data_IF_404513428040
#
_entry.id   IF_404513428040
#
_cell.length_a   1.000
_cell.length_b   1.000
_cell.length_c   1.000
_cell.angle_alpha   90.00
_cell.angle_beta   90.00
_cell.angle_gamma   90.00
#
_symmetry.space_group_name_H-M   'P 1'
#
loop_
_entity.id
_entity.type
_entity.pdbx_description
1 polymer ?
#
# COMPACT_ATOMS: atom_id res chain seq x y z
N UNK A 1 29.37 -19.61 -57.26
CA UNK A 1 29.45 -21.38 -57.41
C UNK A 1 30.95 -21.82 -57.22
N UNK A 2 30.70 -22.90 -56.71
CA UNK A 2 31.25 -23.97 -55.39
C UNK A 2 32.46 -24.10 -55.88
N UNK A 3 33.44 -24.71 -54.60
CA UNK A 3 34.05 -25.74 -54.03
C UNK A 3 34.18 -25.71 -52.75
N UNK A 4 33.48 -26.89 -51.99
CA UNK A 4 33.89 -27.54 -50.71
C UNK A 4 35.64 -28.36 -51.52
N UNK A 5 36.01 -28.71 -49.86
CA UNK A 5 36.36 -29.57 -49.83
C UNK A 5 37.85 -29.27 -48.87
N UNK A 6 37.90 -30.78 -47.91
CA UNK A 6 37.96 -30.33 -46.07
C UNK A 6 38.92 -30.24 -45.57
N UNK A 7 38.81 -29.98 -44.16
CA UNK A 7 39.66 -29.63 -43.22
C UNK A 7 40.54 -30.85 -43.02
N UNK A 8 42.15 -30.69 -42.95
CA UNK A 8 43.06 -31.12 -42.16
C UNK A 8 43.57 -30.66 -41.28
N UNK A 9 43.34 -31.84 -39.91
CA UNK A 9 44.54 -31.37 -38.85
C UNK A 9 45.72 -31.45 -39.35
N UNK A 10 46.59 -30.62 -38.66
CA UNK A 10 48.02 -30.31 -38.28
C UNK A 10 48.71 -29.00 -38.27
N UNK A 11 48.82 -28.00 -37.26
CA UNK A 11 49.64 -27.78 -36.72
C UNK A 11 49.11 -27.13 -35.35
N UNK A 12 49.13 -28.09 -34.30
CA UNK A 12 49.01 -27.90 -32.67
C UNK A 12 50.48 -27.22 -32.69
N UNK A 13 50.66 -25.67 -32.94
CA UNK A 13 51.76 -24.93 -32.58
C UNK A 13 51.39 -23.18 -32.00
N UNK A 14 50.56 -23.38 -31.43
CA UNK A 14 49.78 -21.92 -31.15
C UNK A 14 48.52 -22.14 -29.81
N UNK A 15 48.28 -23.12 -29.53
CA UNK A 15 47.42 -23.44 -28.36
C UNK A 15 47.84 -23.83 -27.31
N UNK A 16 49.10 -24.43 -27.09
CA UNK A 16 49.55 -24.78 -26.18
C UNK A 16 50.49 -24.13 -25.22
N UNK A 17 50.56 -22.38 -25.32
CA UNK A 17 50.93 -21.27 -24.50
C UNK A 17 50.20 -20.45 -24.41
N UNK A 18 48.59 -20.96 -24.81
CA UNK A 18 47.89 -19.79 -23.91
C UNK A 18 47.13 -20.57 -22.80
N UNK A 19 47.22 -22.04 -22.82
CA UNK A 19 46.58 -22.32 -21.29
C UNK A 19 47.69 -22.35 -20.20
N UNK A 20 49.01 -21.83 -20.22
CA UNK A 20 49.69 -22.19 -19.45
C UNK A 20 49.65 -20.89 -18.50
N UNK A 21 49.50 -19.63 -19.16
CA UNK A 21 49.44 -18.16 -18.21
C UNK A 21 48.69 -18.72 -17.37
N UNK A 22 49.06 -18.25 -15.90
CA UNK A 22 48.00 -18.62 -15.14
C UNK A 22 46.97 -17.44 -15.05
N UNK A 23 47.60 -16.44 -15.69
CA UNK A 23 45.99 -15.17 -15.67
C UNK A 23 45.17 -15.43 -16.65
N UNK A 24 45.52 -16.22 -17.34
CA UNK A 24 44.51 -16.09 -18.46
C UNK A 24 43.81 -18.21 -18.14
N UNK A 25 44.50 -18.84 -17.30
CA UNK A 25 43.32 -19.98 -16.84
C UNK A 25 42.36 -19.41 -15.60
N UNK A 26 43.59 -18.31 -14.92
CA UNK A 26 42.04 -17.66 -14.24
C UNK A 26 40.90 -17.00 -14.70
N UNK A 27 41.15 -15.98 -15.68
CA UNK A 27 40.18 -15.78 -16.81
C UNK A 27 38.98 -16.72 -17.09
N UNK A 28 39.56 -18.00 -17.61
CA UNK A 28 39.28 -18.54 -18.26
C UNK A 28 37.87 -19.57 -16.75
N UNK A 29 38.63 -19.97 -15.61
CA UNK A 29 38.03 -20.35 -14.51
C UNK A 29 37.23 -19.05 -14.14
N UNK A 30 37.42 -17.94 -14.41
CA UNK A 30 36.30 -17.14 -13.78
C UNK A 30 35.00 -16.93 -14.85
N UNK A 31 35.43 -16.71 -16.02
CA UNK A 31 34.32 -17.40 -17.22
C UNK A 31 33.89 -18.56 -17.76
N UNK A 32 32.92 -19.24 -16.48
CA UNK A 32 32.29 -20.53 -17.01
C UNK A 32 31.14 -20.99 -17.57
N UNK A 33 30.19 -21.64 -18.67
CA UNK A 33 28.91 -21.87 -18.70
C UNK A 33 28.38 -20.08 -19.17
N UNK A 34 29.11 -19.15 -20.17
CA UNK A 34 29.25 -17.96 -20.08
C UNK A 34 29.02 -16.78 -19.04
N UNK A 35 28.63 -17.48 -18.06
CA UNK A 35 28.99 -16.24 -16.56
C UNK A 35 30.14 -16.18 -16.27
N UNK A 36 30.38 -14.79 -15.34
CA UNK A 36 31.48 -14.40 -14.94
C UNK A 36 30.96 -15.06 -13.40
N UNK A 37 32.16 -15.41 -12.47
CA UNK A 37 31.69 -16.07 -11.13
C UNK A 37 31.44 -14.85 -9.96
N UNK A 38 31.65 -13.91 -10.74
CA UNK A 38 30.95 -12.64 -9.52
C UNK A 38 29.26 -12.05 -9.94
N UNK A 39 29.07 -12.88 -10.72
CA UNK A 39 27.68 -12.28 -11.52
C UNK A 39 26.58 -13.62 -11.26
N UNK A 40 27.12 -15.26 -10.75
CA UNK A 40 26.20 -15.84 -10.89
C UNK A 40 24.93 -15.69 -9.18
N UNK A 41 25.23 -14.59 -8.55
CA UNK A 41 24.32 -14.22 -7.56
C UNK A 41 22.71 -13.55 -8.24
N UNK A 42 23.43 -13.21 -9.33
CA UNK A 42 22.14 -11.72 -10.61
C UNK A 42 21.27 -13.39 -11.24
N UNK A 43 21.74 -14.19 -11.47
CA UNK A 43 20.94 -15.63 -12.53
C UNK A 43 19.54 -15.68 -11.90
N UNK A 44 18.98 -15.77 -10.82
CA UNK A 44 17.83 -15.95 -10.50
C UNK A 44 17.13 -14.99 -10.60
N UNK A 45 17.69 -13.66 -10.67
CA UNK A 45 16.66 -12.37 -10.99
C UNK A 45 16.37 -12.35 -12.48
N UNK A 46 16.43 -13.17 -13.16
CA UNK A 46 16.20 -12.81 -14.98
C UNK A 46 14.30 -13.48 -14.61
N UNK A 47 13.85 -14.59 -13.72
CA UNK A 47 12.74 -14.59 -13.49
C UNK A 47 11.56 -13.96 -12.89
N UNK A 48 12.35 -12.50 -12.14
CA UNK A 48 11.23 -11.92 -11.05
C UNK A 48 11.48 -10.11 -12.23
N UNK A 49 12.07 -10.43 -13.01
CA UNK A 49 12.17 -9.12 -14.06
C UNK A 49 10.57 -7.91 -14.53
N UNK A 50 9.85 -8.96 -15.06
CA UNK A 50 8.60 -8.56 -15.73
C UNK A 50 7.30 -8.13 -15.02
N UNK A 51 6.94 -8.73 -13.81
CA UNK A 51 5.45 -8.90 -13.60
C UNK A 51 5.79 -7.70 -12.19
N UNK A 52 7.11 -8.43 -11.66
CA UNK A 52 7.37 -7.01 -10.22
C UNK A 52 7.84 -5.70 -10.48
N UNK A 53 8.48 -4.97 -11.54
CA UNK A 53 9.20 -3.85 -11.56
C UNK A 53 8.24 -3.14 -12.36
N UNK A 54 7.11 -3.90 -13.15
CA UNK A 54 6.43 -3.41 -13.99
C UNK A 54 5.19 -2.85 -12.93
N UNK A 55 5.05 -3.71 -12.76
CA UNK A 55 3.66 -3.33 -12.02
C UNK A 55 3.92 -2.48 -10.17
N UNK A 56 5.42 -2.72 -9.57
CA UNK A 56 5.37 -1.56 -8.66
C UNK A 56 6.13 -0.23 -9.48
N UNK A 57 6.17 0.24 -10.96
CA UNK A 57 6.52 1.29 -11.19
C UNK A 57 5.29 1.79 -11.54
N UNK A 58 4.63 1.07 -12.45
CA UNK A 58 2.77 1.70 -13.16
C UNK A 58 1.96 2.03 -11.97
N UNK A 59 2.27 0.98 -10.79
CA UNK A 59 1.22 1.34 -9.28
C UNK A 59 1.51 2.71 -8.35
N UNK A 60 2.48 3.01 -8.53
CA UNK A 60 3.37 4.01 -7.93
C UNK A 60 3.61 3.78 -6.62
N UNK A 61 3.51 1.71 -5.95
CA UNK A 61 3.60 1.67 -4.81
C UNK A 61 5.11 1.10 -4.35
N UNK A 62 5.70 2.14 -3.84
CA UNK A 62 7.04 1.92 -3.30
C UNK A 62 7.26 0.73 -1.98
N UNK A 63 6.01 0.17 -1.90
CA UNK A 63 6.00 -1.38 -1.60
C UNK A 63 6.57 -2.55 -2.28
N UNK A 64 7.37 -2.04 -3.50
CA UNK A 64 8.73 -3.00 -3.63
C UNK A 64 10.03 -3.14 -2.32
N UNK A 65 9.72 -3.88 -1.24
CA UNK A 65 10.93 -4.06 -0.56
C UNK A 65 12.19 -4.55 -1.64
N UNK A 66 12.91 -3.83 -1.85
CA UNK A 66 13.99 -3.47 -2.85
C UNK A 66 15.14 -3.83 -1.68
N UNK A 67 14.82 -3.81 -0.37
CA UNK A 67 16.33 -4.29 0.42
C UNK A 67 16.60 -5.45 0.30
N UNK A 68 16.54 -6.80 0.11
CA UNK A 68 16.94 -7.65 -0.33
C UNK A 68 18.12 -7.77 -1.12
N UNK A 69 17.37 -6.79 -2.64
CA UNK A 69 18.33 -6.75 -3.88
C UNK A 69 19.24 -5.79 -3.53
N UNK A 70 19.07 -4.42 -2.63
CA UNK A 70 20.27 -3.43 -2.45
C UNK A 70 20.96 -4.20 -1.55
N UNK A 71 21.03 -4.70 -0.81
CA UNK A 71 21.94 -5.82 -0.30
C UNK A 71 22.77 -5.95 -0.95
N UNK A 72 22.01 -7.00 -2.01
CA UNK A 72 22.67 -7.40 -2.79
C UNK A 72 23.77 -7.15 -3.68
N UNK A 73 23.35 -5.87 -4.46
CA UNK A 73 23.99 -4.89 -4.89
C UNK A 73 24.84 -4.13 -4.25
N UNK A 74 25.14 -3.80 -3.23
CA UNK A 74 26.17 -3.31 -2.51
C UNK A 74 27.00 -3.99 -2.08
N UNK A 75 26.84 -5.46 -1.90
CA UNK A 75 27.71 -6.13 -1.20
C UNK A 75 29.09 -6.66 -2.56
N UNK A 76 28.23 -6.47 -4.23
CA UNK A 76 28.55 -6.48 -5.30
C UNK A 76 29.49 -5.38 -5.64
N UNK A 77 28.82 -4.17 -5.11
CA UNK A 77 29.57 -2.91 -5.85
C UNK A 77 30.89 -3.05 -4.81
N UNK A 78 30.39 -3.20 -3.36
CA UNK A 78 31.80 -2.82 -2.28
C UNK A 78 33.09 -4.20 -2.61
N UNK A 79 32.76 -5.29 -3.48
CA UNK A 79 33.81 -6.29 -3.98
C UNK A 79 34.79 -5.88 -4.64
N UNK A 80 33.61 -5.54 -5.99
CA UNK A 80 33.89 -5.13 -7.46
C UNK A 80 34.21 -4.42 -7.91
N UNK A 81 33.80 -3.03 -7.02
CA UNK A 81 33.28 -1.70 -7.46
C UNK A 81 32.55 -1.67 -9.07
N UNK A 82 32.29 -0.05 -9.08
CA UNK A 82 31.21 0.28 -10.11
C UNK A 82 31.61 0.26 -11.09
N UNK A 83 33.03 0.19 -11.57
CA UNK A 83 33.38 -0.25 -12.92
C UNK A 83 33.29 -1.46 -13.40
N UNK A 84 33.13 -2.42 -12.52
CA UNK A 84 32.50 -3.79 -13.05
C UNK A 84 31.13 -3.27 -13.88
N UNK A 85 30.41 -2.64 -13.38
CA UNK A 85 28.73 -2.20 -14.27
C UNK A 85 28.59 -2.58 -15.05
N UNK A 86 29.81 -1.87 -16.49
CA UNK A 86 29.62 -2.24 -17.96
C UNK A 86 29.79 -3.71 -18.25
N UNK A 87 30.36 -4.36 -17.63
CA UNK A 87 30.21 -6.14 -17.84
C UNK A 87 29.77 -6.74 -17.26
N UNK A 88 28.88 -6.47 -16.20
CA UNK A 88 27.28 -7.08 -15.67
C UNK A 88 26.47 -6.46 -16.89
N UNK A 89 26.30 -5.53 -17.15
CA UNK A 89 25.14 -4.97 -18.33
C UNK A 89 25.55 -5.64 -19.42
N UNK A 90 26.88 -5.75 -20.61
CA UNK A 90 27.13 -6.70 -21.58
C UNK A 90 26.81 -8.08 -21.21
N UNK A 91 26.94 -9.24 -20.29
CA UNK A 91 26.78 -10.13 -20.03
C UNK A 91 25.37 -10.74 -19.25
N UNK A 92 24.66 -10.04 -19.35
CA UNK A 92 23.11 -10.21 -18.53
C UNK A 92 22.46 -7.93 -18.83
N UNK A 93 21.94 -8.51 -20.01
CA UNK A 93 21.32 -7.10 -20.45
C UNK A 93 19.91 -6.73 -19.31
N UNK A 94 19.34 -7.78 -18.90
CA UNK A 94 18.46 -7.36 -17.87
C UNK A 94 18.29 -6.81 -16.97
N UNK A 95 19.68 -6.69 -16.17
CA UNK A 95 19.91 -6.00 -14.67
C UNK A 95 20.61 -5.03 -15.01
N UNK A 96 20.66 -4.05 -16.03
CA UNK A 96 20.33 -2.37 -16.61
C UNK A 96 19.01 -1.81 -16.34
N UNK A 97 18.00 -2.48 -16.15
CA UNK A 97 16.37 -2.25 -15.81
C UNK A 97 16.89 -2.39 -14.10
N UNK A 98 17.35 -3.26 -13.82
CA UNK A 98 17.24 -3.24 -12.30
C UNK A 98 18.45 -2.46 -11.27
N UNK A 99 19.66 -2.18 -12.16
CA UNK A 99 20.43 -1.81 -11.34
C UNK A 99 20.03 -0.23 -11.64
N UNK A 100 19.60 0.54 -12.63
CA UNK A 100 18.87 1.88 -12.60
C UNK A 100 17.67 1.99 -11.59
N UNK A 101 16.54 0.89 -11.38
CA UNK A 101 15.66 1.28 -10.24
C UNK A 101 16.23 1.37 -8.53
N UNK A 102 17.07 0.54 -8.43
CA UNK A 102 17.82 0.34 -7.27
C UNK A 102 18.61 1.33 -7.24
N UNK A 103 19.52 1.70 -7.88
CA UNK A 103 20.67 3.13 -8.38
C UNK A 103 18.98 4.41 -7.84
N UNK A 104 18.57 4.38 -8.47
CA UNK A 104 17.34 5.75 -8.14
C UNK A 104 16.47 5.75 -6.58
N UNK A 105 16.45 4.25 -6.19
CA UNK A 105 15.39 4.45 -4.99
C UNK A 105 16.68 4.01 -3.67
N UNK A 106 17.82 4.09 -4.02
CA UNK A 106 18.77 4.13 -3.01
C UNK A 106 19.89 5.29 -2.87
N UNK A 107 19.75 6.24 -3.79
CA UNK A 107 20.50 7.77 -3.89
C UNK A 107 21.98 7.24 -4.41
N UNK A 108 22.07 6.12 -5.58
CA UNK A 108 23.38 5.68 -6.01
C UNK A 108 24.01 6.42 -7.50
N UNK A 109 24.18 7.76 -7.44
CA UNK A 109 24.61 8.54 -8.47
C UNK A 109 25.94 7.60 -9.22
N UNK A 110 26.46 6.97 -8.46
CA UNK A 110 27.84 6.43 -9.30
C UNK A 110 27.38 5.42 -10.00
N UNK A 111 26.47 4.80 -10.05
CA UNK A 111 25.89 3.83 -11.38
C UNK A 111 25.04 4.64 -12.06
N UNK A 112 24.25 5.89 -11.56
CA UNK A 112 23.67 6.60 -12.79
C UNK A 112 24.90 6.92 -13.60
N UNK A 113 25.74 7.35 -13.23
CA UNK A 113 27.06 7.86 -13.76
C UNK A 113 27.29 6.94 -14.79
N UNK A 114 27.71 6.09 -14.54
CA UNK A 114 28.29 4.51 -14.66
C UNK A 114 26.97 3.83 -16.09
N UNK A 115 26.14 4.10 -15.64
CA UNK A 115 24.87 3.73 -16.85
C UNK A 115 24.67 4.66 -18.00
N UNK A 116 24.99 6.19 -17.55
CA UNK A 116 24.84 7.26 -18.39
C UNK A 116 25.66 6.99 -19.37
N UNK A 117 26.90 6.97 -19.16
CA UNK A 117 28.36 6.69 -19.62
C UNK A 117 28.35 5.44 -21.27
N UNK A 118 27.41 4.60 -20.20
CA UNK A 118 27.11 2.80 -21.17
C UNK A 118 26.34 3.71 -22.54
N UNK A 119 25.24 4.23 -21.90
CA UNK A 119 23.77 4.23 -22.98
C UNK A 119 23.31 5.94 -22.40
N UNK A 120 23.02 6.73 -22.98
CA UNK A 120 22.98 8.20 -22.41
C UNK A 120 21.21 7.90 -21.67
N UNK A 121 21.03 8.58 -20.33
CA UNK A 121 19.88 7.75 -19.27
C UNK A 121 18.65 8.68 -20.04
N UNK A 122 18.79 9.75 -20.94
CA UNK A 122 17.23 9.96 -21.70
C UNK A 122 16.52 9.19 -22.36
N UNK A 123 17.33 7.98 -22.96
CA UNK A 123 16.78 7.46 -23.58
C UNK A 123 15.88 5.96 -23.44
N UNK A 124 16.28 5.64 -22.15
CA UNK A 124 15.20 4.71 -21.28
C UNK A 124 14.84 5.44 -19.99
N UNK A 125 15.47 6.13 -19.47
CA UNK A 125 14.82 6.82 -18.02
C UNK A 125 13.14 7.47 -18.27
N UNK A 126 12.63 7.04 -17.16
CA UNK A 126 10.93 7.49 -17.41
C UNK A 126 10.85 7.75 -16.46
N UNK A 127 9.67 8.69 -15.96
CA UNK A 127 8.78 9.19 -14.34
C UNK A 127 8.97 8.42 -13.75
N UNK A 128 8.58 6.81 -14.05
CA UNK A 128 8.70 5.66 -13.04
C UNK A 128 10.24 5.76 -12.36
N UNK A 129 11.18 5.69 -12.62
CA UNK A 129 12.52 5.82 -12.18
C UNK A 129 12.77 6.77 -11.48
N UNK A 130 12.76 8.52 -11.98
CA UNK A 130 12.64 9.17 -11.62
C UNK A 130 11.65 9.50 -10.02
N UNK A 131 10.54 8.92 -10.24
CA UNK A 131 9.68 8.59 -9.11
C UNK A 131 10.43 8.09 -8.28
N UNK A 132 10.69 6.88 -8.12
CA UNK A 132 11.45 6.26 -6.93
C UNK A 132 12.29 6.99 -6.32
N UNK A 133 13.43 7.55 -6.98
CA UNK A 133 14.29 8.99 -6.60
C UNK A 133 13.38 9.60 -5.32
N UNK A 134 12.52 10.57 -6.27
CA UNK A 134 11.64 11.67 -5.40
C UNK A 134 10.60 10.94 -4.04
N UNK A 135 10.26 9.64 -4.21
CA UNK A 135 9.35 9.34 -3.06
C UNK A 135 10.35 8.70 -2.08
N UNK A 136 12.10 8.19 -1.89
CA UNK A 136 13.16 8.18 -1.54
C UNK A 136 13.71 9.52 -0.82
N UNK A 137 13.37 10.71 -1.38
CA UNK A 137 14.24 11.66 -0.53
C UNK A 137 15.09 11.81 -1.06
N UNK A 138 16.06 11.14 -2.52
CA UNK A 138 17.26 11.45 -3.27
C UNK A 138 17.63 12.53 -4.13
N UNK A 139 17.39 14.01 -3.39
CA UNK A 139 17.40 14.79 -3.59
C UNK A 139 18.96 15.23 -4.33
N UNK A 140 19.75 14.20 -4.11
CA UNK A 140 20.94 14.13 -5.32
C UNK A 140 21.11 13.38 -6.82
N UNK A 141 20.36 12.50 -6.60
CA UNK A 141 19.71 11.62 -7.71
C UNK A 141 18.96 12.57 -8.92
N UNK A 142 18.07 13.36 -8.55
CA UNK A 142 16.93 14.22 -9.01
C UNK A 142 18.23 15.38 -9.55
N UNK A 143 19.34 16.13 -9.08
CA UNK A 143 20.14 16.80 -9.30
C UNK A 143 21.33 15.86 -10.40
N UNK A 144 21.26 15.36 -10.51
CA UNK A 144 22.03 14.84 -11.29
C UNK A 144 21.21 14.18 -12.58
N UNK A 145 19.79 14.00 -12.43
CA UNK A 145 18.74 13.77 -13.50
C UNK A 145 18.90 15.42 -14.05
N UNK A 146 18.24 16.41 -13.45
CA UNK A 146 18.31 17.25 -13.79
C UNK A 146 18.76 17.83 -14.74
N UNK A 147 20.10 17.44 -15.44
CA UNK A 147 21.15 17.56 -16.26
C UNK A 147 20.79 16.94 -17.63
N UNK A 148 19.75 15.95 -17.33
CA UNK A 148 19.96 15.22 -18.34
C UNK A 148 18.71 15.20 -19.46
N UNK A 149 18.55 15.72 -20.19
CA UNK A 149 16.91 16.18 -21.36
C UNK A 149 15.97 14.69 -21.35
N UNK A 150 15.48 14.89 -20.09
CA UNK A 150 14.11 13.74 -20.30
C UNK A 150 13.15 14.07 -19.97
N UNK A 151 12.11 13.73 -20.72
CA UNK A 151 10.70 14.99 -20.10
C UNK A 151 9.83 14.42 -19.01
N UNK A 152 10.69 15.51 -17.79
CA UNK A 152 10.00 15.66 -16.43
C UNK A 152 8.18 15.49 -16.66
N UNK A 153 7.38 15.36 -15.54
CA UNK A 153 5.94 15.61 -15.55
C UNK A 153 5.89 15.59 -13.84
N UNK A 154 4.84 16.02 -14.20
CA UNK A 154 4.05 16.41 -12.61
C UNK A 154 4.04 15.55 -11.51
N UNK A 155 4.50 14.16 -12.16
CA UNK A 155 4.09 13.02 -11.34
C UNK A 155 5.20 12.95 -10.51
N UNK A 156 6.59 13.19 -10.69
CA UNK A 156 7.55 13.75 -9.92
C UNK A 156 7.56 14.44 -8.68
N UNK A 157 6.67 15.41 -8.62
CA UNK A 157 6.28 15.67 -7.22
C UNK A 157 4.79 15.02 -6.56
N UNK A 158 4.53 14.22 -7.41
CA UNK A 158 3.01 13.48 -6.94
C UNK A 158 4.05 12.32 -6.13
N UNK A 159 4.70 11.82 -7.03
CA UNK A 159 5.62 10.75 -5.93
C UNK A 159 5.98 11.47 -4.91
N UNK A 160 6.91 12.35 -4.68
CA UNK A 160 7.32 12.89 -3.02
C UNK A 160 6.34 13.09 -2.43
N UNK A 161 5.42 13.58 -2.99
CA UNK A 161 4.10 13.89 -2.19
C UNK A 161 3.77 12.92 -1.08
N UNK A 162 3.50 11.83 -2.17
CA UNK A 162 2.55 10.64 -1.76
C UNK A 162 3.49 9.53 -0.66
N UNK A 163 4.70 9.93 -0.24
CA UNK A 163 6.01 9.40 0.42
C UNK A 163 6.02 10.33 1.89
N UNK A 164 6.00 11.81 1.76
CA UNK A 164 5.75 12.77 2.48
C UNK A 164 7.47 13.22 2.74
N UNK A 165 7.98 13.01 1.54
CA UNK A 165 9.13 13.43 0.97
C UNK A 165 9.26 15.38 1.19
N UNK A 166 8.71 16.25 2.03
CA UNK A 166 8.99 17.51 1.78
C UNK A 166 9.88 18.27 1.35
N UNK A 167 11.30 17.94 1.59
CA UNK A 167 12.63 18.78 1.67
C UNK A 167 12.48 18.05 -0.51
N UNK A 168 12.18 16.97 -0.58
CA UNK A 168 12.14 16.88 -2.18
C UNK A 168 11.21 17.68 -2.58
N UNK A 169 9.49 17.55 -2.07
CA UNK A 169 8.57 18.38 -2.99
C UNK A 169 9.34 20.31 -2.90
N UNK A 170 9.93 20.84 -2.06
CA UNK A 170 10.43 22.35 -1.70
C UNK A 170 11.71 22.14 -2.82
N UNK A 171 12.44 21.35 -3.16
CA UNK A 171 13.42 21.27 -4.18
C UNK A 171 12.84 21.30 -5.48
N UNK A 172 11.51 19.99 -5.66
CA UNK A 172 11.10 20.05 -6.96
C UNK A 172 10.35 21.71 -7.03
N UNK A 173 9.89 22.11 -6.29
CA UNK A 173 9.01 23.37 -6.13
C UNK A 173 10.21 24.77 -7.07
N UNK A 174 11.16 24.55 -5.99
CA UNK A 174 12.13 26.02 -6.70
C UNK A 174 12.97 25.42 -7.82
N UNK A 175 13.25 24.42 -8.49
CA UNK A 175 14.18 24.50 -9.54
C UNK A 175 13.23 24.12 -10.58
N UNK A 176 11.82 23.10 -10.67
CA UNK A 176 11.03 22.84 -12.02
C UNK A 176 9.85 23.26 -12.11
N UNK A 177 8.63 23.77 -13.20
CA UNK A 177 8.27 24.56 -13.79
C UNK A 177 7.52 23.60 -13.56
N UNK A 178 6.89 22.35 -14.11
CA UNK A 178 6.18 21.18 -14.40
C UNK A 178 4.53 21.20 -13.65
N UNK A 179 5.27 21.20 -12.04
CA UNK A 179 4.39 21.41 -11.19
C UNK A 179 3.83 19.77 -10.01
N UNK A 180 2.67 19.99 -9.65
CA UNK A 180 1.96 18.33 -9.69
C UNK A 180 0.57 18.81 -9.83
N UNK A 181 -0.18 17.06 -10.17
CA UNK A 181 -1.56 17.14 -9.89
C UNK A 181 -2.41 17.66 -8.74
N UNK A 182 -3.59 16.95 -8.79
CA UNK A 182 -4.39 16.77 -7.76
C UNK A 182 -3.61 15.71 -6.92
N UNK A 183 -2.80 14.90 -7.28
CA UNK A 183 -2.94 13.68 -6.71
C UNK A 183 -1.46 13.81 -5.59
N UNK A 184 -0.99 14.81 -5.89
CA UNK A 184 -0.38 15.20 -4.93
C UNK A 184 -0.52 15.92 -3.22
N UNK A 185 -1.18 16.45 -3.22
CA UNK A 185 -2.42 16.50 -1.71
C UNK A 185 -3.26 15.72 -1.43
N UNK A 186 -3.66 14.77 -2.31
CA UNK A 186 -4.81 13.84 -2.33
C UNK A 186 -4.13 12.54 -1.80
N UNK A 187 -2.64 12.05 -1.89
CA UNK A 187 -1.70 11.30 -1.45
C UNK A 187 -0.74 11.79 -0.37
N UNK A 188 -0.72 12.66 -0.37
CA UNK A 188 -0.50 13.15 0.96
C UNK A 188 -0.86 13.05 1.99
N UNK A 189 -2.80 13.47 1.67
CA UNK A 189 -3.70 13.31 2.85
C UNK A 189 -4.34 11.95 3.25
N UNK A 190 -4.17 10.87 2.17
CA UNK A 190 -4.29 9.54 2.42
C UNK A 190 -3.34 9.10 3.32
N UNK A 191 -1.60 8.90 2.97
CA UNK A 191 -0.66 8.68 3.43
C UNK A 191 -0.62 9.73 5.42
N UNK A 192 -1.19 10.81 5.15
CA UNK A 192 -0.99 11.78 6.29
C UNK A 192 -0.26 12.80 6.61
N UNK A 193 1.08 12.48 5.66
CA UNK A 193 2.04 13.82 5.46
C UNK A 193 1.13 15.55 5.39
N UNK A 194 0.89 15.59 6.66
CA UNK A 194 0.24 16.64 6.54
C UNK A 194 1.18 17.94 6.31
N UNK A 195 2.66 18.13 6.73
CA UNK A 195 3.92 18.95 6.43
C UNK A 195 3.65 19.26 5.33
N UNK A 196 3.20 18.10 4.47
CA UNK A 196 3.53 18.24 2.73
C UNK A 196 2.01 18.72 2.41
N UNK A 197 1.17 18.65 3.23
CA UNK A 197 -0.39 18.99 2.98
C UNK A 197 -0.14 20.64 2.88
N UNK A 198 -0.17 20.95 4.38
CA UNK A 198 0.50 22.49 4.48
C UNK A 198 1.17 23.29 3.19
N UNK A 199 2.32 22.93 3.06
CA UNK A 199 3.34 23.41 2.29
C UNK A 199 2.65 23.33 0.42
N UNK A 200 1.85 22.40 0.07
CA UNK A 200 1.31 22.41 -1.13
C UNK A 200 0.17 22.91 -1.24
N UNK A 201 -0.57 23.32 -0.17
CA UNK A 201 -1.54 24.36 0.12
C UNK A 201 -1.34 25.65 0.11
N UNK A 202 -0.08 26.00 0.14
CA UNK A 202 0.86 27.70 0.44
C UNK A 202 1.29 27.69 -0.31
N UNK A 203 1.99 27.19 -1.51
CA UNK A 203 2.96 27.52 -2.53
C UNK A 203 2.58 26.90 -3.88
N UNK A 204 1.29 26.02 -4.47
CA UNK A 204 0.71 25.16 -5.12
C UNK A 204 -0.65 25.63 -5.49
N UNK A 205 -1.01 26.05 -6.52
CA UNK A 205 -2.34 26.63 -7.11
C UNK A 205 -3.69 25.71 -7.08
N UNK A 206 -2.52 24.15 -7.19
CA UNK A 206 -3.52 22.85 -8.09
C UNK A 206 -4.46 22.18 -6.87
N UNK A 207 -4.38 22.27 -5.44
CA UNK A 207 -5.08 22.08 -4.26
C UNK A 207 -5.36 20.73 -4.70
N UNK A 208 -6.55 19.97 -4.07
CA UNK A 208 -7.16 18.93 -3.92
C UNK A 208 -8.79 18.88 -4.74
N UNK A 209 -9.25 17.35 -4.33
CA UNK A 209 -10.51 16.86 -4.40
C UNK A 209 -11.39 16.32 -2.97
N UNK A 210 -12.29 16.20 -2.78
CA UNK A 210 -12.53 15.49 -1.65
C UNK A 210 -12.29 14.26 -1.47
N UNK A 211 -11.77 13.38 -2.51
CA UNK A 211 -10.83 12.10 -2.14
C UNK A 211 -9.58 12.12 -0.84
N UNK A 212 -9.15 13.81 -0.84
CA UNK A 212 -8.14 14.06 0.12
C UNK A 212 -8.84 13.77 1.67
N UNK A 213 -9.89 14.49 1.79
CA UNK A 213 -10.22 14.45 3.13
C UNK A 213 -10.74 12.87 3.22
N UNK A 214 -11.49 12.37 2.39
CA UNK A 214 -12.45 10.45 2.28
C UNK A 214 -11.21 9.73 2.65
N UNK A 215 -9.90 10.12 2.29
CA UNK A 215 -9.11 8.80 2.69
C UNK A 215 -7.92 9.14 3.57
N UNK A 216 -7.74 10.67 3.74
CA UNK A 216 -7.48 10.79 4.89
C UNK A 216 -8.20 10.55 6.36
N UNK A 217 -9.93 10.32 6.41
CA UNK A 217 -10.32 10.29 7.37
C UNK A 217 -10.78 8.47 7.16
N UNK A 218 -10.10 7.83 6.25
CA UNK A 218 -10.27 6.26 5.63
C UNK A 218 -9.34 5.76 6.47
N UNK A 219 -8.20 6.31 6.78
CA UNK A 219 -6.65 6.14 7.28
C UNK A 219 -6.01 6.74 8.40
N UNK A 220 -7.05 7.45 8.80
CA UNK A 220 -7.20 7.88 10.62
C UNK A 220 -6.59 8.85 11.20
N UNK A 221 -6.13 9.48 9.72
CA UNK A 221 -5.57 10.94 9.98
C UNK A 221 -6.26 12.14 10.31
N UNK A 222 -6.61 11.80 12.01
CA UNK A 222 -7.52 13.30 11.64
C UNK A 222 -6.88 14.25 12.01
N UNK A 223 -5.70 14.85 11.87
CA UNK A 223 -4.82 15.94 12.09
C UNK A 223 -4.73 16.58 10.75
N UNK A 224 -4.62 15.69 9.73
CA UNK A 224 -5.10 16.27 8.10
C UNK A 224 -6.25 16.35 7.59
N UNK A 225 -7.45 15.59 8.35
CA UNK A 225 -8.86 15.83 8.35
C UNK A 225 -9.46 17.42 8.70
N UNK A 226 -8.89 17.69 10.02
CA UNK A 226 -9.07 18.69 10.49
C UNK A 226 -8.48 20.29 9.95
N UNK A 227 -7.34 19.77 9.43
CA UNK A 227 -6.70 20.56 8.82
C UNK A 227 -7.26 21.25 7.19
N UNK A 228 -7.59 20.07 6.30
CA UNK A 228 -8.03 20.39 5.31
C UNK A 228 -9.79 21.12 5.71
N UNK A 229 -10.14 20.37 6.87
CA UNK A 229 -11.84 21.12 7.05
C UNK A 229 -11.39 22.61 7.03
N UNK A 230 -10.39 23.21 8.03
CA UNK A 230 -10.38 24.84 8.30
C UNK A 230 -9.25 25.20 6.99
N UNK A 231 -8.70 24.87 5.97
CA UNK A 231 -8.44 25.37 5.15
C UNK A 231 -9.11 25.10 3.79
N UNK A 232 -9.56 24.50 3.50
CA UNK A 232 -10.40 23.82 2.15
C UNK A 232 -11.65 23.90 2.25
N UNK A 233 -11.65 23.57 0.82
CA UNK A 233 -13.54 24.07 0.61
C UNK A 233 -14.17 23.03 -0.09
N UNK A 234 -13.26 22.03 -0.46
CA UNK A 234 -13.58 20.71 -1.24
C UNK A 234 -14.40 19.74 -0.63
N UNK A 235 -14.32 19.90 1.26
CA UNK A 235 -14.79 19.30 1.91
C UNK A 235 -14.59 17.53 2.12
N UNK A 236 -15.73 17.11 2.86
CA UNK A 236 -15.59 15.08 2.49
C UNK A 236 -16.91 15.09 2.18
N UNK A 237 -16.99 14.05 1.43
CA UNK A 237 -18.73 13.57 0.94
C UNK A 237 -18.58 11.87 2.45
N UNK A 238 -19.56 11.35 2.16
CA UNK A 238 -20.64 10.49 2.94
C UNK A 238 -19.37 9.30 3.18
N UNK A 239 -18.54 9.26 1.72
CA UNK A 239 -17.49 8.14 2.61
C UNK A 239 -16.17 8.09 3.24
N UNK A 240 -16.11 9.19 3.81
CA UNK A 240 -15.56 9.77 5.19
C UNK A 240 -15.55 9.26 6.52
N UNK A 241 -17.09 9.40 6.69
CA UNK A 241 -17.38 8.51 7.86
C UNK A 241 -17.59 7.18 7.41
N UNK A 242 -18.03 6.50 6.21
CA UNK A 242 -18.04 5.52 5.94
C UNK A 242 -17.08 4.29 5.96
N UNK A 243 -15.62 4.61 5.53
CA UNK A 243 -14.42 4.11 5.21
C UNK A 243 -13.86 4.91 6.87
N UNK A 244 -13.99 5.61 7.60
CA UNK A 244 -13.92 6.08 8.87
C UNK A 244 -14.06 5.04 9.89
N UNK A 245 -15.35 4.39 9.44
CA UNK A 245 -16.04 3.63 10.82
C UNK A 245 -15.78 2.60 10.27
N UNK A 246 -15.41 1.72 8.77
CA UNK A 246 -14.95 0.15 8.20
C UNK A 246 -13.76 0.18 8.96
N UNK A 247 -13.12 0.73 9.33
CA UNK A 247 -12.11 1.31 9.52
C UNK A 247 -11.24 1.09 11.02
N UNK A 248 -12.43 1.52 11.71
CA UNK A 248 -12.28 1.61 13.29
C UNK A 248 -11.97 2.73 14.11
N UNK A 249 -11.87 3.78 12.78
CA UNK A 249 -10.94 5.03 13.30
C UNK A 249 -12.10 5.85 14.20
N UNK A 250 -12.35 5.42 15.59
CA UNK A 250 -13.27 6.38 16.33
C UNK A 250 -12.89 8.23 16.17
N UNK A 251 -11.64 8.26 16.79
CA UNK A 251 -11.48 9.51 16.98
C UNK A 251 -12.21 10.23 15.68
N UNK A 252 -11.22 9.72 14.07
CA UNK A 252 -12.11 10.82 13.21
C UNK A 252 -13.53 10.65 12.86
N UNK A 253 -14.69 9.41 13.51
CA UNK A 253 -16.09 9.22 13.21
C UNK A 253 -16.67 10.39 13.93
N UNK A 254 -15.93 10.56 15.38
CA UNK A 254 -16.60 11.46 16.10
C UNK A 254 -16.48 13.02 15.47
N UNK A 255 -14.97 13.58 15.02
CA UNK A 255 -14.62 14.78 14.90
C UNK A 255 -15.88 14.83 13.51
N UNK A 256 -15.79 14.19 12.71
CA UNK A 256 -16.96 14.36 11.69
C UNK A 256 -18.41 14.37 12.07
N UNK A 257 -18.42 13.76 12.99
CA UNK A 257 -20.33 13.37 13.51
C UNK A 257 -20.30 15.03 14.26
N UNK A 258 -19.58 15.14 14.90
CA UNK A 258 -19.50 16.99 15.58
C UNK A 258 -19.60 18.11 14.57
N UNK A 259 -18.82 17.97 13.05
CA UNK A 259 -18.30 18.87 12.48
C UNK A 259 -19.02 19.00 11.42
N UNK A 260 -20.00 18.51 10.86
CA UNK A 260 -20.87 18.04 9.82
C UNK A 260 -21.77 17.62 9.78
N UNK A 261 -23.40 18.54 10.47
CA UNK A 261 -24.68 18.19 10.70
C UNK A 261 -25.08 17.24 9.73
N UNK A 262 -25.52 16.14 10.22
CA UNK A 262 -26.78 14.87 9.57
C UNK A 262 -26.18 14.70 8.29
N UNK A 263 -25.44 14.83 7.62
CA UNK A 263 -25.15 14.36 6.14
C UNK A 263 -24.60 12.94 6.70
N UNK A 264 -23.37 13.00 7.45
CA UNK A 264 -22.35 11.92 7.44
C UNK A 264 -22.63 10.66 8.65
N UNK A 265 -23.85 10.64 9.64
CA UNK A 265 -23.83 10.00 10.05
C UNK A 265 -25.24 8.92 9.36
N UNK A 266 -24.56 8.36 8.60
CA UNK A 266 -25.30 7.24 7.65
C UNK A 266 -25.34 5.57 8.76
N UNK A 267 -27.24 5.45 8.59
CA UNK A 267 -26.48 3.86 9.01
C UNK A 267 -26.04 2.68 8.25
N UNK A 268 -25.05 3.14 7.09
CA UNK A 268 -24.06 2.92 6.25
C UNK A 268 -22.77 2.55 6.90
N UNK A 269 -22.21 3.58 7.67
CA UNK A 269 -21.37 3.57 8.85
C UNK A 269 -21.55 3.08 9.93
N UNK A 270 -22.53 2.96 10.29
CA UNK A 270 -22.89 1.68 11.22
C UNK A 270 -22.96 0.27 11.51
N UNK A 271 -23.38 -0.37 9.94
CA UNK A 271 -23.22 -1.53 9.27
C UNK A 271 -21.99 -2.06 9.00
N UNK A 272 -20.82 -0.83 8.28
CA UNK A 272 -19.03 -1.27 8.04
C UNK A 272 -18.73 -1.38 9.09
N UNK A 273 -19.08 -0.41 10.32
CA UNK A 273 -18.22 -0.69 11.42
C UNK A 273 -18.77 -2.49 12.11
N UNK A 274 -19.88 -2.69 11.65
CA UNK A 274 -20.70 -3.96 12.41
C UNK A 274 -19.76 -4.81 11.70
N UNK A 275 -19.63 -5.02 10.20
CA UNK A 275 -19.42 -6.05 8.93
C UNK A 275 -17.92 -6.02 9.63
N UNK A 276 -16.92 -5.16 10.32
CA UNK A 276 -15.59 -4.98 10.43
C UNK A 276 -15.41 -5.46 11.61
N UNK A 277 -16.19 -5.54 12.91
CA UNK A 277 -15.67 -5.98 14.13
C UNK A 277 -15.49 -4.37 14.90
N UNK A 278 -15.77 -3.36 14.29
CA UNK A 278 -15.24 -1.97 15.32
C UNK A 278 -16.89 -1.45 16.60
N UNK A 279 -16.76 -2.34 17.14
CA UNK A 279 -18.19 -2.41 18.58
C UNK A 279 -17.97 -0.73 18.95
N UNK A 280 -17.04 -0.34 19.28
CA UNK A 280 -16.57 0.91 19.59
C UNK A 280 -17.34 2.26 18.62
N UNK A 281 -16.75 1.52 17.35
CA UNK A 281 -17.56 2.95 16.44
C UNK A 281 -19.39 2.56 16.59
N UNK A 282 -19.12 1.54 16.87
CA UNK A 282 -21.10 0.70 16.05
C UNK A 282 -21.80 2.11 17.63
N UNK A 283 -21.02 1.61 18.77
CA UNK A 283 -22.02 1.71 19.88
C UNK A 283 -22.08 3.40 19.67
N UNK A 284 -21.07 4.05 19.15
CA UNK A 284 -21.00 5.68 19.48
C UNK A 284 -21.85 6.26 18.55
N UNK A 285 -21.79 5.22 17.18
CA UNK A 285 -22.78 5.79 15.99
C UNK A 285 -23.98 5.97 16.69
N UNK A 286 -24.57 4.48 17.15
CA UNK A 286 -25.93 4.11 17.87
C UNK A 286 -26.29 4.66 19.07
N UNK A 287 -25.40 5.20 19.76
CA UNK A 287 -26.15 6.41 20.70
C UNK A 287 -26.20 8.11 20.31
N UNK A 288 -25.41 8.31 19.45
CA UNK A 288 -25.69 10.02 19.03
C UNK A 288 -26.40 9.79 17.68
N UNK A 289 -27.19 8.96 17.30
CA UNK A 289 -28.42 9.07 16.08
C UNK A 289 -29.32 9.58 16.46
N UNK A 290 -30.32 10.86 15.67
CA UNK A 290 -31.47 10.91 16.22
C UNK A 290 -32.29 10.55 14.89
N UNK A 291 -32.69 9.54 15.32
CA UNK A 291 -33.75 8.72 14.65
C UNK A 291 -34.85 8.16 15.20
N UNK A 292 -36.18 8.27 14.45
CA UNK A 292 -37.27 7.97 15.72
C UNK A 292 -37.47 6.27 15.62
N UNK A 293 -38.09 6.22 16.88
CA UNK A 293 -37.91 4.74 17.31
C UNK A 293 -37.88 3.71 16.91
N UNK A 294 -38.87 3.83 15.84
CA UNK A 294 -39.01 2.69 14.94
C UNK A 294 -37.71 2.30 13.91
N UNK A 295 -36.96 3.60 13.26
CA UNK A 295 -35.79 3.30 12.55
C UNK A 295 -35.01 2.99 13.61
N UNK A 296 -34.75 3.45 14.43
CA UNK A 296 -34.21 2.63 15.50
C UNK A 296 -33.64 1.36 16.02
N UNK A 297 -34.71 1.04 15.65
CA UNK A 297 -35.21 -0.44 15.72
C UNK A 297 -34.81 -1.11 14.62
N UNK A 298 -35.14 -0.73 13.32
CA UNK A 298 -34.76 -1.37 11.89
C UNK A 298 -32.99 -1.09 11.81
N UNK A 299 -32.46 -0.38 12.15
CA UNK A 299 -31.06 -0.05 12.00
C UNK A 299 -30.54 -1.21 13.27
N UNK A 300 -30.97 -1.05 14.41
CA UNK A 300 -30.19 -2.02 15.48
C UNK A 300 -30.45 -3.82 14.83
N UNK A 301 -31.69 -3.68 14.39
CA UNK A 301 -31.72 -5.62 13.92
C UNK A 301 -30.83 -5.24 12.72
N UNK A 302 -30.62 -4.29 11.26
CA UNK A 302 -29.56 -4.55 10.63
C UNK A 302 -27.92 -4.57 10.85
N UNK A 303 -27.64 -3.56 11.75
CA UNK A 303 -26.80 -4.06 12.75
C UNK A 303 -26.02 -5.07 13.31
N UNK A 304 -26.98 -6.08 13.65
CA UNK A 304 -26.60 -6.63 14.34
C UNK A 304 -26.83 -7.83 13.40
N UNK A 305 -27.66 -8.02 12.48
CA UNK A 305 -27.96 -9.29 11.50
C UNK A 305 -26.56 -8.98 10.71
N UNK A 306 -25.96 -8.08 10.30
CA UNK A 306 -24.55 -8.10 9.86
C UNK A 306 -23.50 -8.44 10.70
N UNK A 307 -23.61 -7.83 11.73
CA UNK A 307 -22.46 -8.09 13.09
C UNK A 307 -22.79 -9.92 12.82
N UNK A 308 -23.68 -10.46 13.43
CA UNK A 308 -23.52 -12.02 13.13
C UNK A 308 -23.16 -12.45 11.80
N UNK A 309 -23.77 -12.20 10.25
CA UNK A 309 -23.34 -12.52 9.64
C UNK A 309 -21.49 -12.05 8.77
N UNK A 310 -20.64 -11.68 9.99
CA UNK A 310 -19.36 -11.53 10.17
C UNK A 310 -18.86 -12.02 11.27
N UNK A 311 -19.33 -13.04 11.97
CA UNK A 311 -19.29 -12.93 13.10
C UNK A 311 -18.26 -12.49 14.61
N UNK A 312 -19.32 -11.15 14.82
CA UNK A 312 -19.12 -10.30 15.88
C UNK A 312 -19.48 -10.90 16.95
N UNK A 313 -19.81 -11.37 17.36
CA UNK A 313 -20.64 -11.68 18.65
C UNK A 313 -20.48 -10.91 19.73
N UNK A 314 -19.43 -9.92 20.24
CA UNK A 314 -19.45 -8.45 21.13
C UNK A 314 -20.31 -7.80 20.18
N UNK A 315 -20.36 -7.53 18.79
CA UNK A 315 -21.43 -6.18 18.44
C UNK A 315 -22.71 -6.89 19.41
N UNK A 316 -23.30 -8.23 18.71
CA UNK A 316 -24.62 -8.12 18.92
C UNK A 316 -24.62 -8.16 20.08
N UNK A 317 -23.83 -8.88 21.33
CA UNK A 317 -24.10 -8.68 22.85
C UNK A 317 -24.07 -7.41 23.34
N UNK A 318 -23.61 -6.41 22.92
CA UNK A 318 -23.65 -4.86 23.26
C UNK A 318 -24.60 -3.89 22.93
N UNK A 319 -25.38 -4.06 21.70
CA UNK A 319 -26.24 -3.61 20.77
C UNK A 319 -27.07 -4.58 21.59
N UNK A 320 -27.17 -5.72 21.83
CA UNK A 320 -28.62 -6.36 21.93
C UNK A 320 -29.07 -5.98 23.64
N UNK A 321 -27.90 -5.96 24.83
CA UNK A 321 -28.27 -5.45 25.39
C UNK A 321 -28.72 -3.47 25.97
N UNK A 322 -28.07 -2.91 24.88
CA UNK A 322 -28.29 -1.61 24.62
C UNK A 322 -29.76 -1.15 24.15
N UNK A 323 -30.03 -1.93 23.05
CA UNK A 323 -31.13 -1.81 22.23
C UNK A 323 -32.70 -2.53 22.78
N UNK A 324 -32.55 -3.35 23.75
CA UNK A 324 -33.88 -4.17 24.45
C UNK A 324 -34.43 -4.60 23.28
N UNK A 325 -34.10 -4.64 22.15
CA UNK A 325 -34.45 -5.33 20.65
C UNK A 325 -34.22 -6.67 20.72
N UNK A 326 -35.83 -7.40 20.45
CA UNK A 326 -35.66 -8.76 20.43
C UNK A 326 -36.11 -9.45 19.01
N UNK A 327 -35.53 -10.24 18.24
CA UNK A 327 -36.08 -11.15 16.79
C UNK A 327 -35.45 -11.97 16.84
N UNK A 328 -36.79 -12.76 16.50
CA UNK A 328 -36.88 -14.19 16.47
C UNK A 328 -36.12 -15.17 15.42
N UNK A 329 -36.08 -13.76 13.96
CA UNK A 329 -35.49 -14.36 13.03
C UNK A 329 -34.00 -14.06 13.20
N UNK A 330 -33.56 -13.36 14.01
CA UNK A 330 -32.32 -12.32 14.35
C UNK A 330 -31.53 -14.29 14.75
N UNK A 331 -32.25 -14.30 15.92
CA UNK A 331 -31.96 -15.92 16.62
C UNK A 331 -31.49 -17.22 15.79
N UNK A 332 -32.70 -17.28 14.67
CA UNK A 332 -32.20 -17.68 13.44
C UNK A 332 -31.23 -17.94 12.55
N UNK A 333 -31.10 -16.91 12.15
CA UNK A 333 -29.79 -16.34 11.48
C UNK A 333 -28.52 -16.81 11.88
N UNK A 334 -28.61 -16.11 13.76
CA UNK A 334 -27.35 -16.15 14.19
C UNK A 334 -27.17 -17.99 14.51
N UNK A 335 -27.80 -19.04 14.96
CA UNK A 335 -27.68 -20.40 14.53
C UNK A 335 -27.10 -20.24 13.07
N UNK A 336 -27.87 -20.38 12.40
CA UNK A 336 -27.56 -20.37 11.07
C UNK A 336 -26.07 -19.82 10.46
N UNK A 337 -25.32 -19.01 11.02
CA UNK A 337 -24.46 -18.67 10.86
C UNK A 337 -23.21 -18.83 12.06
N UNK A 338 -23.62 -19.88 12.79
CA UNK A 338 -23.04 -20.77 13.87
C UNK A 338 -22.33 -20.17 14.93
N UNK A 339 -22.82 -19.24 15.57
CA UNK A 339 -22.83 -18.59 16.53
C UNK A 339 -23.02 -19.02 17.75
N UNK A 340 -22.70 -20.11 17.96
CA UNK A 340 -22.86 -21.03 19.35
C UNK A 340 -22.63 -20.17 20.85
N UNK A 341 -21.59 -19.42 20.94
CA UNK A 341 -21.46 -18.77 22.29
C UNK A 341 -22.05 -17.39 22.46
N UNK A 342 -22.53 -16.67 21.22
CA UNK A 342 -23.79 -16.20 21.44
C UNK A 342 -24.78 -16.81 21.89
N UNK A 343 -25.33 -17.68 21.71
CA UNK A 343 -26.22 -18.64 21.66
C UNK A 343 -25.93 -19.15 23.32
N UNK A 344 -25.37 -19.65 23.61
CA UNK A 344 -25.00 -19.76 25.16
C UNK A 344 -25.08 -18.79 26.09
N UNK A 345 -24.56 -17.68 25.54
CA UNK A 345 -24.51 -16.40 26.41
C UNK A 345 -26.44 -16.09 26.68
N UNK A 346 -27.14 -16.08 25.80
CA UNK A 346 -28.20 -15.97 25.74
C UNK A 346 -29.08 -16.87 26.72
N UNK A 347 -28.36 -17.86 27.20
CA UNK A 347 -28.96 -18.66 27.45
C UNK A 347 -28.62 -19.10 28.92
N UNK A 348 -27.73 -18.05 29.50
CA UNK A 348 -27.66 -17.89 30.93
C UNK A 348 -28.61 -17.04 32.17
N UNK A 349 -28.70 -17.38 33.48
CA UNK A 349 -29.39 -16.92 33.65
C UNK A 349 -29.37 -15.94 34.53
N UNK A 350 -27.78 -15.21 34.14
CA UNK A 350 -27.78 -13.67 34.32
C UNK A 350 -28.07 -12.55 33.07
N UNK A 351 -28.16 -13.06 31.97
CA UNK A 351 -29.13 -12.54 30.81
C UNK A 351 -30.51 -12.39 31.15
N UNK A 352 -31.33 -13.39 31.71
CA UNK A 352 -32.59 -13.35 31.94
C UNK A 352 -33.14 -12.48 33.68
N UNK A 353 -32.44 -12.67 34.23
CA UNK A 353 -32.22 -12.06 35.51
C UNK A 353 -32.27 -10.20 34.75
N UNK A 354 -31.08 -10.02 34.06
CA UNK A 354 -31.04 -8.41 33.75
C UNK A 354 -32.10 -8.11 32.55
N UNK A 355 -32.80 -9.17 31.65
CA UNK A 355 -33.80 -8.64 31.35
C UNK A 355 -34.88 -8.42 32.08
N UNK A 356 -35.23 -9.64 33.41
CA UNK A 356 -36.21 -9.49 34.44
C UNK A 356 -36.41 -8.04 34.90
N UNK A 357 -34.85 -7.45 34.80
CA UNK A 357 -34.92 -6.23 35.45
C UNK A 357 -35.03 -5.22 35.10
N UNK A 358 -34.93 -5.15 33.90
CA UNK A 358 -35.38 -4.07 33.03
C UNK A 358 -36.90 -4.00 32.22
N UNK A 359 -37.77 -4.56 32.85
CA UNK A 359 -38.77 -5.38 32.48
C UNK A 359 -39.08 -5.66 30.48
N UNK A 360 -38.14 -6.72 30.41
CA UNK A 360 -37.93 -7.14 29.00
C UNK A 360 -38.66 -8.11 28.82
N UNK A 361 -39.57 -8.29 28.17
CA UNK A 361 -40.27 -9.68 27.76
C UNK A 361 -39.25 -10.57 26.96
N UNK A 362 -38.92 -11.48 27.52
CA UNK A 362 -37.94 -12.66 26.89
C UNK A 362 -38.92 -13.70 25.97
N UNK A 363 -37.76 -13.77 24.28
CA UNK A 363 -38.55 -14.36 23.54
C UNK A 363 -38.15 -15.90 24.07
N UNK A 364 -38.87 -16.82 23.90
CA UNK A 364 -38.58 -17.86 24.39
C UNK A 364 -37.76 -18.83 23.77
N UNK A 365 -36.40 -18.69 24.47
CA UNK A 365 -35.19 -19.56 23.30
C UNK A 365 -34.97 -21.05 23.97
N UNK A 366 -35.89 -21.23 23.73
CA UNK A 366 -35.64 -22.95 24.21
C UNK A 366 -35.87 -23.82 23.27
N UNK A 367 -36.66 -22.68 22.21
CA UNK A 367 -36.91 -23.74 20.93
C UNK A 367 -35.49 -23.53 19.67
N UNK A 368 -34.66 -23.15 20.03
CA UNK A 368 -33.25 -22.99 19.69
C UNK A 368 -32.24 -23.68 19.91
N UNK A 369 -32.55 -25.18 19.69
CA UNK A 369 -31.73 -26.31 19.61
C UNK A 369 -29.98 -26.25 19.46
N UNK A 370 -29.22 -25.84 20.34
CA UNK A 370 -27.77 -25.77 20.11
C UNK A 370 -27.36 -27.27 19.56
N UNK A 371 -27.73 -27.53 18.21
CA UNK A 371 -27.02 -28.87 17.72
C UNK A 371 -25.51 -28.76 17.46
N UNK A 372 -24.93 -29.26 18.01
CA UNK A 372 -23.61 -30.14 18.33
C UNK A 372 -22.94 -30.03 16.68
N UNK A 373 -22.03 -28.58 16.13
CA UNK A 373 -21.55 -28.71 14.68
C UNK A 373 -21.96 -29.74 14.05
N UNK A 374 -21.99 -29.99 13.06
CA UNK A 374 -21.65 -30.96 12.34
C UNK A 374 -20.42 -30.03 11.06
N UNK A 375 -19.38 -30.75 11.50
CA UNK A 375 -18.19 -30.55 10.78
C UNK A 375 -18.64 -30.63 9.44
N UNK A 376 -18.61 -29.73 8.77
CA UNK A 376 -18.50 -30.06 6.97
C UNK A 376 -16.90 -29.28 6.58
N UNK A 377 -16.63 -29.39 5.50
CA UNK A 377 -15.32 -29.36 4.96
C UNK A 377 -14.65 -27.83 5.14
#
# INVERSE_FOLDING_TARGET
MAHFVPFHFLHLGTMDFVLRSPELLREVWVFQGGHYSDMLPFLHLEAIHRPILHYAIRTGTANLDLDPLHHLLTAWYAAYGVDRLPRLIRSMPHMKAIVLCDAAAFGNVAVLDSLNRLDPLHTYVKDEHVGLAAANGHIDVLRYLNDCPFGWTTKIMDYAATYGELDTVRWLHEHRAEGCSLDAMNHASNNGHLPVVEFLHLHRPEGCNSHAMDLAASNGHLQVVQWLHAHRTEGCTFKAMEWAASNGHLEVVQWLHAHQHGVHNTPKAMMLAAKFGHEHVVLYLYDHHDDEPMRRSAIAYSVMNEAAKAHHDEIVRAMWLQTNFQSSDLLRRAKAAGHVDFIKWLRQDTVREQANATNMTIIDISNVHVDQATAAP
#
